data_IF_460877787095
#
_entry.id   IF_460877787095
#
_cell.length_a   1.000
_cell.length_b   1.000
_cell.length_c   1.000
_cell.angle_alpha   90.00
_cell.angle_beta   90.00
_cell.angle_gamma   90.00
#
_symmetry.space_group_name_H-M   'P 1'
#
loop_
_entity.id
_entity.type
_entity.pdbx_description
1 polymer ?
#
# COMPACT_ATOMS: atom_id res chain seq x y z
N UNK A 1 4.40 5.96 5.80
CA UNK A 1 5.03 5.67 4.29
C UNK A 1 6.15 4.59 4.80
N UNK A 2 6.11 3.66 3.87
CA UNK A 2 7.18 2.62 4.03
C UNK A 2 7.27 2.00 2.03
N UNK A 3 8.07 1.20 2.14
CA UNK A 3 8.16 0.53 0.60
C UNK A 3 7.37 -0.94 0.74
N UNK A 4 7.46 -1.31 2.03
CA UNK A 4 7.43 -2.75 2.32
C UNK A 4 6.58 -2.70 4.00
N UNK A 5 5.74 -3.76 4.13
CA UNK A 5 5.07 -4.14 5.26
C UNK A 5 5.13 -5.17 5.18
N UNK A 6 6.36 -6.01 6.28
CA UNK A 6 6.57 -7.29 6.67
C UNK A 6 6.22 -7.85 7.96
N UNK A 7 6.27 -7.95 8.74
CA UNK A 7 5.61 -7.81 9.91
C UNK A 7 4.80 -6.56 11.17
N UNK A 8 5.18 -5.78 9.98
CA UNK A 8 4.38 -4.74 10.71
C UNK A 8 4.82 -3.85 12.54
N UNK A 9 5.71 -4.15 12.82
CA UNK A 9 6.02 -4.01 14.34
C UNK A 9 6.48 -2.79 14.06
N UNK A 10 7.48 -2.34 13.24
CA UNK A 10 8.27 -0.77 13.32
C UNK A 10 7.22 0.11 12.88
N UNK A 11 6.05 -0.26 12.06
CA UNK A 11 4.84 0.61 11.67
C UNK A 11 3.83 0.89 12.97
N UNK A 12 3.67 -0.20 13.15
CA UNK A 12 2.49 -0.09 14.59
C UNK A 12 3.28 0.66 15.88
N UNK A 13 4.74 0.62 15.79
CA UNK A 13 5.63 1.38 17.18
C UNK A 13 5.25 2.87 16.82
N UNK A 14 5.48 3.66 15.23
CA UNK A 14 5.53 5.05 14.92
C UNK A 14 4.07 5.50 14.64
N UNK A 15 2.97 4.61 14.18
CA UNK A 15 1.37 4.94 14.52
C UNK A 15 1.20 5.34 16.53
N UNK A 16 1.56 4.16 17.13
CA UNK A 16 1.45 4.73 18.30
C UNK A 16 2.01 6.02 18.97
N UNK A 17 3.09 6.27 18.72
CA UNK A 17 3.68 7.45 19.31
C UNK A 17 3.10 8.78 18.40
N UNK A 18 2.61 8.33 17.18
CA UNK A 18 2.20 9.26 16.67
C UNK A 18 0.51 9.61 17.27
N UNK A 19 -0.27 8.96 17.44
CA UNK A 19 -0.90 8.93 18.45
C UNK A 19 -0.96 9.48 19.60
N UNK A 20 -0.17 8.84 20.54
CA UNK A 20 0.28 9.87 21.88
C UNK A 20 0.60 11.20 21.69
N UNK A 21 1.45 11.54 20.25
CA UNK A 21 1.48 13.18 19.90
C UNK A 21 0.01 13.60 20.06
N UNK A 22 -0.82 13.21 19.54
CA UNK A 22 -2.21 13.75 19.42
C UNK A 22 -3.16 13.15 18.12
N UNK A 23 -2.29 12.91 17.16
CA UNK A 23 -2.44 12.44 16.13
C UNK A 23 -3.97 12.24 16.36
N UNK A 24 -4.88 12.80 15.06
CA UNK A 24 -6.32 12.36 15.50
C UNK A 24 -6.95 11.21 14.27
N UNK A 25 -6.23 10.95 13.32
CA UNK A 25 -6.28 10.26 12.19
C UNK A 25 -4.77 9.77 11.72
N UNK A 26 -4.61 8.21 11.74
CA UNK A 26 -3.19 7.75 11.11
C UNK A 26 -3.66 6.54 9.92
N UNK A 27 -2.86 6.93 9.02
CA UNK A 27 -3.25 6.08 7.78
C UNK A 27 -1.18 5.31 7.49
N UNK A 28 -1.46 4.47 7.08
CA UNK A 28 -0.25 3.87 6.78
C UNK A 28 -0.29 3.57 5.60
N UNK A 29 0.92 3.77 4.85
CA UNK A 29 0.41 2.85 3.11
C UNK A 29 2.23 2.69 2.72
N UNK A 30 2.24 1.14 1.82
CA UNK A 30 3.65 0.73 1.70
C UNK A 30 3.23 -0.02 0.15
N UNK A 31 4.15 0.25 -0.76
CA UNK A 31 3.87 -0.96 -2.06
C UNK A 31 3.67 -2.21 -1.48
N UNK A 32 4.43 -2.87 -1.11
CA UNK A 32 4.30 -4.18 -0.97
C UNK A 32 3.59 -4.72 0.59
N UNK A 33 3.03 -5.75 0.63
CA UNK A 33 2.37 -6.42 1.48
C UNK A 33 3.06 -7.63 1.56
N UNK A 34 4.18 -7.63 1.84
CA UNK A 34 4.79 -8.69 2.44
C UNK A 34 4.03 -9.40 3.29
N UNK A 35 3.39 -8.97 4.46
CA UNK A 35 2.50 -9.53 5.69
C UNK A 35 3.27 -11.04 6.06
N UNK A 36 4.26 -10.98 7.18
CA UNK A 36 4.66 -12.44 7.25
C UNK A 36 3.96 -12.44 8.70
N UNK A 37 3.93 -14.03 8.89
CA UNK A 37 2.91 -14.19 10.44
C UNK A 37 1.89 -14.17 10.47
N UNK A 38 1.69 -13.17 11.86
CA UNK A 38 0.26 -12.42 11.50
C UNK A 38 -0.03 -11.33 11.88
N UNK A 39 0.88 -10.72 11.02
CA UNK A 39 1.05 -9.35 10.99
C UNK A 39 -0.47 -8.22 10.28
N UNK A 40 -0.89 -9.49 9.29
CA UNK A 40 -2.40 -8.45 9.25
C UNK A 40 -3.33 -8.38 10.30
N UNK A 41 -3.75 -9.40 11.37
CA UNK A 41 -4.12 -9.07 12.31
C UNK A 41 -3.73 -8.24 13.20
N UNK A 42 -2.38 -8.28 13.45
CA UNK A 42 -1.61 -6.66 14.59
C UNK A 42 -2.10 -5.68 14.19
N UNK A 43 -2.37 -5.55 12.31
CA UNK A 43 -2.37 -3.87 11.88
C UNK A 43 -4.19 -3.05 12.20
N UNK A 44 -5.19 -5.05 12.29
CA UNK A 44 -6.29 -4.96 12.26
C UNK A 44 -6.49 -4.23 13.76
N UNK A 45 -5.67 -5.02 14.61
CA UNK A 45 -5.68 -4.87 16.37
C UNK A 45 -5.09 -3.25 16.43
N UNK A 46 -4.29 -2.72 15.54
CA UNK A 46 -3.45 -1.71 16.44
C UNK A 46 -4.01 -0.07 16.17
N UNK A 47 -3.39 0.85 16.36
CA UNK A 47 -4.05 2.44 16.52
C UNK A 47 -4.01 2.81 14.89
N UNK A 48 -3.55 2.17 13.95
CA UNK A 48 -3.56 2.72 12.48
C UNK A 48 -5.35 2.42 12.16
N UNK A 49 -5.73 3.61 11.53
CA UNK A 49 -7.30 3.65 11.03
C UNK A 49 -6.75 3.26 9.34
N UNK A 50 -6.31 3.20 8.70
CA UNK A 50 -6.51 2.63 7.40
C UNK A 50 -5.10 2.39 6.96
N UNK A 51 -4.88 1.40 6.46
CA UNK A 51 -3.31 0.97 5.53
C UNK A 51 -3.67 0.39 4.11
N UNK A 52 -3.07 1.17 3.63
CA UNK A 52 -3.01 1.41 1.75
C UNK A 52 -1.88 0.36 1.48
N UNK A 53 -1.87 -0.69 0.69
CA UNK A 53 -1.07 -1.53 -0.08
C UNK A 53 -1.56 -1.58 -1.51
N UNK A 54 -0.39 -2.11 -2.16
CA UNK A 54 -0.87 -2.78 -3.78
C UNK A 54 -0.98 -3.89 -3.88
N UNK A 55 -1.31 -4.62 -5.20
CA UNK A 55 -1.46 -5.93 -5.41
C UNK A 55 -0.72 -6.61 -6.18
N UNK A 56 0.76 -5.71 -5.86
CA UNK A 56 2.08 -6.57 -5.85
C UNK A 56 2.11 -7.88 -5.28
N UNK A 57 1.68 -8.18 -4.46
CA UNK A 57 1.67 -9.59 -3.32
C UNK A 57 0.03 -9.84 -3.30
N UNK A 58 -0.43 -11.10 -4.15
CA UNK A 58 -1.66 -11.37 -3.58
C UNK A 58 -2.33 -11.36 -2.18
N UNK A 59 -3.20 -10.42 -2.17
CA UNK A 59 -4.05 -10.97 -0.78
C UNK A 59 -5.32 -11.91 -1.13
N UNK A 60 -5.47 -12.51 -0.33
CA UNK A 60 -7.13 -13.81 -0.36
C UNK A 60 -8.26 -12.54 -0.40
N UNK A 61 -8.68 -12.61 -1.04
CA UNK A 61 -10.21 -11.52 -0.98
C UNK A 61 -11.19 -12.44 -0.19
N UNK A 62 -10.86 -13.29 0.06
CA UNK A 62 -11.95 -14.28 0.85
C UNK A 62 -11.91 -13.71 2.70
N UNK A 63 -10.73 -13.13 2.96
CA UNK A 63 -10.22 -13.02 4.36
C UNK A 63 -10.55 -11.40 4.34
N UNK A 64 -11.58 -11.09 4.86
CA UNK A 64 -12.12 -9.73 5.83
C UNK A 64 -10.86 -9.08 6.22
N UNK A 65 -9.90 -7.82 6.06
CA UNK A 65 -9.48 -7.27 6.28
C UNK A 65 -9.69 -5.47 6.72
N UNK A 66 -11.11 -5.17 7.18
CA UNK A 66 -11.17 -3.85 7.14
C UNK A 66 -10.74 -2.78 6.71
N UNK A 67 -9.11 -2.76 7.54
CA UNK A 67 -8.09 -1.74 7.61
C UNK A 67 -7.59 -1.62 6.48
N UNK A 68 -7.34 -2.40 5.83
CA UNK A 68 -6.41 -3.12 4.88
C UNK A 68 -7.10 -2.73 3.25
N UNK A 69 -6.87 -1.46 2.40
CA UNK A 69 -7.48 -1.26 1.24
C UNK A 69 -6.11 -1.86 0.09
N UNK A 70 -6.48 -2.68 -0.63
CA UNK A 70 -5.20 -3.16 -1.79
C UNK A 70 -5.84 -2.21 -3.12
N UNK A 71 -5.07 -1.59 -3.64
CA UNK A 71 -5.25 -0.90 -4.82
C UNK A 71 -4.30 -1.99 -6.17
N UNK A 72 -4.98 -1.69 -7.24
CA UNK A 72 -4.55 -2.19 -8.16
C UNK A 72 -2.91 -1.11 -9.10
N UNK A 73 -1.81 -2.45 -9.07
CA UNK A 73 -0.88 -1.60 -10.24
C UNK A 73 -1.46 -2.29 -11.67
N UNK A 74 -2.18 -3.16 -11.84
CA UNK A 74 -2.60 -3.87 -13.23
C UNK A 74 -2.17 -2.54 -14.16
N UNK A 75 -3.14 -1.60 -14.56
CA UNK A 75 -3.09 -0.72 -15.43
C UNK A 75 -1.89 0.27 -15.61
N UNK A 76 -0.88 0.19 -14.55
CA UNK A 76 0.56 0.69 -14.42
C UNK A 76 1.63 -0.29 -15.09
N UNK A 77 1.64 -1.31 -14.47
CA UNK A 77 2.13 -2.39 -15.18
C UNK A 77 1.90 -2.81 -17.02
N UNK A 78 0.81 -2.82 -17.40
CA UNK A 78 0.30 -3.05 -18.66
C UNK A 78 0.55 -1.92 -19.25
N UNK A 79 0.65 -0.36 -19.09
CA UNK A 79 1.16 0.76 -19.39
C UNK A 79 2.86 0.76 -20.16
N UNK A 80 3.49 -0.03 -19.02
CA UNK A 80 5.09 0.06 -18.83
C UNK A 80 5.27 -1.39 -19.37
N UNK A 81 4.33 -2.39 -20.06
CA UNK A 81 4.62 -3.36 -21.07
C UNK A 81 4.68 -3.14 -22.43
N UNK A 82 3.50 -1.81 -22.99
CA UNK A 82 3.10 -1.43 -23.85
C UNK A 82 4.20 -0.62 -24.27
N UNK A 83 4.57 0.37 -23.71
CA UNK A 83 5.81 1.52 -24.02
C UNK A 83 7.34 0.16 -24.16
N UNK A 84 7.66 -0.27 -23.74
CA UNK A 84 8.63 -1.44 -23.65
C UNK A 84 8.53 -1.96 -25.27
N UNK A 85 7.26 -2.29 -25.62
CA UNK A 85 7.10 -3.05 -26.88
C UNK A 85 7.10 -2.16 -28.03
N UNK A 86 6.21 -0.70 -27.94
CA UNK A 86 6.51 0.35 -28.67
C UNK A 86 8.21 1.22 -28.97
N UNK A 87 9.25 1.20 -28.15
CA UNK A 87 10.17 1.74 -27.85
C UNK A 87 10.28 3.20 -27.39
N UNK A 88 8.78 3.39 -26.60
CA UNK A 88 8.09 4.66 -25.88
C UNK A 88 8.58 4.64 -25.27
N UNK A 89 9.22 6.05 -24.33
CA UNK A 89 10.19 6.00 -22.77
C UNK A 89 8.83 6.10 -21.64
N UNK A 90 9.23 5.10 -20.81
CA UNK A 90 8.47 4.85 -19.78
C UNK A 90 8.06 5.97 -18.92
N UNK A 91 8.80 6.30 -18.46
CA UNK A 91 8.54 8.11 -18.06
C UNK A 91 7.35 8.83 -18.16
N UNK A 92 6.58 8.76 -19.39
CA UNK A 92 5.59 9.38 -19.85
C UNK A 92 4.31 8.75 -18.40
N UNK A 93 4.51 7.44 -18.33
CA UNK A 93 3.70 7.19 -17.41
C UNK A 93 3.39 7.12 -16.17
N UNK A 94 3.94 7.79 -15.86
CA UNK A 94 4.26 8.11 -14.28
C UNK A 94 3.60 9.62 -13.95
N UNK A 95 3.19 10.79 -15.05
CA UNK A 95 3.18 11.70 -15.45
C UNK A 95 1.00 11.92 -15.44
N UNK A 96 0.51 10.55 -16.68
CA UNK A 96 -0.70 10.39 -16.54
C UNK A 96 -1.30 10.28 -15.38
N UNK A 97 -0.59 9.37 -14.25
CA UNK A 97 -1.52 8.64 -13.01
C UNK A 97 -1.57 10.04 -12.18
N UNK A 98 -1.16 11.18 -12.54
CA UNK A 98 -1.32 12.47 -11.47
C UNK A 98 -3.01 13.03 -12.23
N UNK A 99 -3.22 12.80 -13.42
CA UNK A 99 -4.59 13.31 -14.12
C UNK A 99 -5.43 12.57 -13.82
N UNK A 100 -5.81 11.49 -13.36
CA UNK A 100 -6.95 10.65 -12.85
C UNK A 100 -7.12 10.85 -11.96
N UNK A 101 -6.55 11.59 -10.90
CA UNK A 101 -6.67 11.81 -9.41
C UNK A 101 -7.11 13.09 -9.27
N UNK A 102 -7.24 14.29 -10.49
CA UNK A 102 -8.39 15.36 -10.54
C UNK A 102 -9.67 15.18 -10.72
#
# INVERSE_FOLDING_TARGET
IDDIIDTGGTLIAGANALKKAGAKKIVAAATHAVFTSDAPDRLEESVIDEVVVTDTIYLDPSKERPKIKQLSIGALLGEAIIHILQDEPISQIFNRIQEENE
#
